data_IF_531411889159
#
_entry.id   IF_531411889159
#
_cell.length_a   1.000
_cell.length_b   1.000
_cell.length_c   1.000
_cell.angle_alpha   90.00
_cell.angle_beta   90.00
_cell.angle_gamma   90.00
#
_symmetry.space_group_name_H-M   'P 1'
#
loop_
_entity.id
_entity.type
_entity.pdbx_description
1 polymer ?
#
# COMPACT_ATOMS: atom_id res chain seq x y z
N UNK A 1 0.74 21.71 -10.46
CA UNK A 1 -0.87 21.81 -9.99
C UNK A 1 -2.34 20.83 -10.00
N UNK A 2 -2.42 20.48 -11.33
CA UNK A 2 -3.69 19.88 -11.66
C UNK A 2 -3.55 17.98 -10.61
N UNK A 3 -2.26 17.21 -10.88
CA UNK A 3 -2.22 16.53 -9.77
C UNK A 3 -2.50 16.16 -9.24
N UNK A 4 -2.31 16.92 -8.06
CA UNK A 4 -2.28 17.07 -6.73
C UNK A 4 -4.10 17.52 -6.55
N UNK A 5 -4.83 17.86 -7.12
CA UNK A 5 -6.10 17.93 -7.18
C UNK A 5 -7.14 16.35 -7.36
N UNK A 6 -6.51 15.60 -8.54
CA UNK A 6 -6.93 14.56 -8.60
C UNK A 6 -6.36 13.63 -7.76
N UNK A 7 -5.44 13.73 -7.01
CA UNK A 7 -4.70 13.05 -5.92
C UNK A 7 -5.62 12.92 -4.59
N UNK A 8 -6.03 14.28 -4.07
CA UNK A 8 -6.63 14.77 -3.40
C UNK A 8 -8.36 14.36 -3.56
N UNK A 9 -8.68 14.24 -4.16
CA UNK A 9 -10.43 13.47 -4.76
C UNK A 9 -10.37 12.40 -4.56
N UNK A 10 -9.18 11.67 -4.97
CA UNK A 10 -8.81 10.01 -5.09
C UNK A 10 -8.50 9.50 -3.38
N UNK A 11 -7.79 10.44 -2.60
CA UNK A 11 -8.10 10.49 -1.14
C UNK A 11 -8.73 9.94 -0.66
N UNK A 12 -9.73 11.07 -0.67
CA UNK A 12 -11.48 11.21 -0.48
C UNK A 12 -12.28 10.37 -1.06
N UNK A 13 -12.20 9.64 -1.71
CA UNK A 13 -12.74 8.50 -1.93
C UNK A 13 -12.11 7.24 -2.31
N UNK A 14 -11.26 6.92 -1.59
CA UNK A 14 -10.28 5.56 -1.70
C UNK A 14 -10.51 4.87 -3.26
N UNK A 15 -9.70 5.75 -3.92
CA UNK A 15 -9.83 5.33 -5.38
C UNK A 15 -8.46 5.23 -5.72
N UNK A 16 -8.69 3.83 -6.68
CA UNK A 16 -7.19 3.78 -7.22
C UNK A 16 -6.87 4.91 -8.07
N UNK A 17 -5.52 5.00 -8.08
CA UNK A 17 -4.86 6.15 -9.01
C UNK A 17 -3.73 5.57 -9.85
N UNK A 18 -4.18 5.76 -11.62
CA UNK A 18 -3.08 5.68 -12.60
C UNK A 18 -2.00 7.04 -12.48
N UNK A 19 -1.02 6.80 -12.40
CA UNK A 19 0.08 7.99 -12.66
C UNK A 19 0.56 7.61 -13.95
N UNK A 20 0.58 8.37 -15.12
CA UNK A 20 1.20 8.37 -16.13
C UNK A 20 1.77 9.55 -16.62
N UNK A 21 3.57 9.41 -16.87
CA UNK A 21 3.82 10.87 -17.20
C UNK A 21 5.66 10.44 -16.94
N UNK A 22 6.33 11.39 -18.04
CA UNK A 22 7.66 10.90 -17.86
C UNK A 22 8.75 11.11 -17.07
N UNK A 23 10.06 9.73 -16.91
CA UNK A 23 10.80 10.27 -15.78
C UNK A 23 11.37 11.43 -14.94
N UNK A 24 10.75 11.06 -13.41
CA UNK A 24 11.68 12.62 -12.88
C UNK A 24 10.26 13.79 -12.72
N UNK A 25 8.89 13.40 -13.01
CA UNK A 25 7.93 13.84 -12.94
C UNK A 25 7.22 14.01 -11.56
N UNK A 26 8.26 13.41 -10.51
CA UNK A 26 7.63 13.49 -8.99
C UNK A 26 6.80 12.49 -8.84
N UNK A 27 6.56 11.75 -9.89
CA UNK A 27 4.89 10.61 -9.17
C UNK A 27 5.45 9.74 -7.97
N UNK A 28 6.87 9.86 -7.61
CA UNK A 28 7.16 8.84 -6.33
C UNK A 28 6.97 10.09 -5.36
N UNK A 29 7.19 10.90 -5.28
CA UNK A 29 7.49 12.15 -4.22
C UNK A 29 5.92 12.98 -4.20
N UNK A 30 4.72 12.41 -5.32
CA UNK A 30 3.04 12.25 -4.69
C UNK A 30 2.55 11.46 -4.06
N UNK A 31 3.08 10.13 -4.68
CA UNK A 31 2.75 9.04 -3.81
C UNK A 31 2.97 8.81 -2.32
N UNK A 32 3.85 9.34 -1.87
CA UNK A 32 4.93 9.24 -0.79
C UNK A 32 3.94 10.27 -0.09
N UNK A 33 3.56 11.55 -0.48
CA UNK A 33 2.67 12.43 0.00
C UNK A 33 1.26 11.91 0.78
N UNK A 34 0.66 10.74 -0.30
CA UNK A 34 -0.56 9.93 -0.15
C UNK A 34 -1.12 9.75 1.66
N UNK A 35 -0.41 9.38 2.43
CA UNK A 35 -0.40 8.80 3.74
C UNK A 35 -0.87 9.94 4.44
N UNK A 36 -0.32 11.22 4.42
CA UNK A 36 -0.35 12.25 4.79
C UNK A 36 -1.79 13.04 4.89
N UNK A 37 -2.34 13.04 3.70
CA UNK A 37 -3.63 13.50 3.22
C UNK A 37 -4.74 12.91 3.45
N UNK A 38 -4.70 11.65 3.48
CA UNK A 38 -5.60 10.58 3.56
C UNK A 38 -6.21 10.45 5.45
N UNK A 39 -7.57 10.46 5.67
CA UNK A 39 -8.20 10.30 6.73
C UNK A 39 -7.42 9.75 7.43
N UNK A 40 -7.30 9.91 9.11
CA UNK A 40 -6.52 9.47 10.30
C UNK A 40 -7.23 7.86 10.64
N UNK A 41 -6.58 6.79 10.74
CA UNK A 41 -6.99 5.80 11.56
C UNK A 41 -8.00 5.59 12.31
N UNK A 42 -9.12 5.30 11.84
CA UNK A 42 -9.57 5.06 13.57
C UNK A 42 -9.92 3.67 14.53
N UNK A 43 -9.60 3.78 15.83
CA UNK A 43 -8.97 2.97 16.64
C UNK A 43 -9.47 1.46 16.16
N UNK A 44 -10.36 1.57 16.04
CA UNK A 44 -10.56 -0.31 15.12
C UNK A 44 -9.81 -0.65 13.72
N UNK A 45 -9.60 0.14 12.95
CA UNK A 45 -8.50 0.29 11.77
C UNK A 45 -7.28 0.07 12.05
N UNK A 46 -6.63 0.84 13.41
CA UNK A 46 -5.74 0.96 13.74
C UNK A 46 -5.03 -0.63 14.26
N UNK A 47 -5.81 -1.23 15.46
CA UNK A 47 -5.93 -2.25 15.85
C UNK A 47 -6.28 -3.56 14.80
N UNK A 48 -6.70 -3.33 13.89
CA UNK A 48 -6.46 -4.28 12.34
C UNK A 48 -5.44 -4.45 11.82
N UNK A 49 -4.79 -3.23 11.68
CA UNK A 49 -3.06 -2.84 10.95
C UNK A 49 -2.19 -3.34 12.13
N UNK A 50 -2.46 -3.13 13.21
CA UNK A 50 -1.47 -3.72 14.23
C UNK A 50 -1.47 -5.01 14.47
N UNK A 51 -2.44 -5.64 14.22
CA UNK A 51 -2.62 -7.65 14.13
C UNK A 51 -2.01 -7.73 13.41
N UNK A 52 -1.99 -7.20 11.95
CA UNK A 52 -1.29 -7.69 10.50
C UNK A 52 0.49 -7.95 10.66
N UNK A 53 0.36 -6.48 11.89
CA UNK A 53 2.03 -6.42 11.94
C UNK A 53 2.99 -7.31 13.02
N UNK A 54 2.02 -7.64 13.70
CA UNK A 54 1.34 -8.62 15.09
C UNK A 54 2.74 -10.05 14.55
N UNK A 55 2.47 -10.60 13.27
CA UNK A 55 2.69 -11.52 12.93
C UNK A 55 3.67 -12.02 12.83
N UNK A 56 4.82 -11.19 13.23
CA UNK A 56 6.19 -11.53 12.95
C UNK A 56 7.28 -10.39 13.30
N UNK A 57 6.19 -10.11 14.74
CA UNK A 57 7.28 -9.03 15.86
C UNK A 57 7.81 -7.43 14.90
N UNK A 58 6.79 -7.41 13.55
CA UNK A 58 7.11 -6.08 13.18
C UNK A 58 6.33 -5.08 13.95
N UNK A 59 6.31 -4.90 15.02
CA UNK A 59 5.60 -4.17 15.74
C UNK A 59 6.55 -2.96 16.43
N UNK A 60 6.68 -1.82 16.26
CA UNK A 60 7.99 -0.67 17.19
C UNK A 60 7.36 -1.53 18.54
N UNK A 61 8.74 -1.54 18.67
CA UNK A 61 9.27 -2.04 21.18
C UNK A 61 8.53 -0.90 21.26
N UNK A 62 8.42 0.31 20.65
CA UNK A 62 8.06 1.29 22.15
C UNK A 62 6.69 1.93 21.54
N UNK A 63 5.82 1.20 20.52
CA UNK A 63 4.62 1.72 20.47
C UNK A 63 3.80 0.09 19.84
N UNK A 64 2.60 -0.26 20.67
CA UNK A 64 2.65 -1.50 20.17
C UNK A 64 1.39 -1.22 19.22
N UNK A 65 0.62 -0.28 18.70
CA UNK A 65 -0.21 0.38 18.20
C UNK A 65 0.21 1.33 17.03
N UNK A 66 0.26 1.02 15.67
CA UNK A 66 0.19 1.64 14.38
C UNK A 66 -1.17 2.72 13.94
N UNK A 67 -0.48 4.12 14.31
CA UNK A 67 -0.84 5.14 14.39
C UNK A 67 -1.35 5.54 12.62
N UNK A 68 -0.10 5.65 12.21
CA UNK A 68 0.14 6.15 10.86
C UNK A 68 -0.55 4.95 9.63
N UNK A 69 -1.55 5.78 8.64
CA UNK A 69 -1.69 4.61 7.92
C UNK A 69 -0.54 4.34 6.69
N UNK A 70 -0.13 2.74 7.15
CA UNK A 70 0.89 2.00 6.18
C UNK A 70 1.75 2.82 4.64
N UNK A 71 2.49 2.77 4.03
CA UNK A 71 3.15 2.99 3.35
C UNK A 71 3.40 2.41 2.08
N UNK A 72 3.23 1.46 1.26
CA UNK A 72 4.37 0.45 0.67
C UNK A 72 4.80 0.91 -0.59
N UNK A 73 6.27 0.67 -1.06
CA UNK A 73 6.76 0.76 -2.33
C UNK A 73 7.68 -0.42 -2.55
N UNK A 74 7.05 -1.68 -3.22
CA UNK A 74 7.68 -2.61 -3.20
C UNK A 74 8.29 -2.52 -4.98
N UNK A 75 9.26 -3.03 -4.82
CA UNK A 75 10.51 -2.96 -6.29
C UNK A 75 9.57 -3.84 -7.17
N UNK A 76 9.62 -4.30 -8.30
CA UNK A 76 9.35 -4.59 -9.29
C UNK A 76 9.63 -6.51 -9.21
N UNK A 77 11.01 -6.19 -8.54
CA UNK A 77 11.40 -7.35 -8.94
C UNK A 77 11.24 -8.31 -7.26
N UNK A 78 10.40 -7.88 -7.14
CA UNK A 78 9.52 -8.74 -5.64
C UNK A 78 9.13 -9.58 -5.73
N UNK A 79 9.59 -10.97 -5.06
CA UNK A 79 9.10 -12.64 -5.55
C UNK A 79 7.69 -12.55 -5.21
N UNK A 80 6.62 -13.52 -5.91
CA UNK A 80 5.22 -13.58 -5.62
C UNK A 80 5.06 -13.52 -4.17
N UNK A 81 5.92 -14.50 -3.22
CA UNK A 81 5.59 -14.23 -1.87
C UNK A 81 5.76 -13.22 -1.46
N UNK A 82 6.72 -12.24 -1.55
CA UNK A 82 7.10 -10.93 -1.00
C UNK A 82 5.68 -9.81 -1.53
N UNK A 83 5.53 -9.98 -2.47
CA UNK A 83 4.30 -9.19 -2.55
C UNK A 83 3.03 -10.07 -2.26
N UNK A 84 2.61 -10.71 -2.23
CA UNK A 84 1.39 -11.57 -1.63
C UNK A 84 0.88 -12.18 0.01
N UNK A 85 2.41 -12.51 0.03
CA UNK A 85 2.98 -13.13 1.70
C UNK A 85 2.94 -14.61 1.32
N UNK A 86 3.28 -15.56 2.27
CA UNK A 86 3.40 -16.56 1.82
C UNK A 86 4.54 -17.71 2.67
N UNK A 87 5.36 -18.55 2.16
CA UNK A 87 5.94 -18.96 2.40
C UNK A 87 6.20 -20.49 3.24
N UNK A 88 7.09 -21.40 3.77
CA UNK A 88 7.44 -22.05 4.76
C UNK A 88 6.59 -21.82 6.03
N UNK A 89 6.64 -20.52 6.56
CA UNK A 89 6.03 -19.76 7.81
C UNK A 89 5.40 -18.67 7.00
N UNK A 90 4.25 -18.53 7.33
CA UNK A 90 3.51 -17.55 6.01
C UNK A 90 3.93 -15.95 6.69
N UNK A 91 4.21 -15.05 6.29
CA UNK A 91 4.26 -14.14 6.30
C UNK A 91 3.62 -13.01 5.68
N UNK A 92 2.85 -11.95 6.03
CA UNK A 92 3.02 -10.72 5.53
C UNK A 92 2.81 -10.38 4.62
N UNK A 93 2.44 -10.21 3.18
CA UNK A 93 3.29 -9.33 1.66
C UNK A 93 3.41 -8.00 2.34
N UNK A 94 3.87 -7.74 1.35
CA UNK A 94 3.88 -6.31 1.03
C UNK A 94 2.02 -5.51 0.69
N UNK A 95 1.30 -6.23 -0.07
CA UNK A 95 -0.13 -6.10 0.09
C UNK A 95 -0.88 -6.19 1.29
N UNK A 96 -0.84 -6.91 2.34
CA UNK A 96 -1.01 -7.20 3.57
C UNK A 96 -0.61 -5.82 4.33
N UNK A 97 0.76 -6.10 4.45
CA UNK A 97 1.69 -4.72 4.74
C UNK A 97 1.11 -3.49 4.51
N UNK A 98 0.25 -3.09 3.58
CA UNK A 98 -0.30 -1.95 3.08
C UNK A 98 -1.95 -1.83 3.69
N UNK A 99 -2.30 -2.67 4.20
CA UNK A 99 -4.13 -2.58 4.48
C UNK A 99 -4.10 -1.59 5.36
N UNK A 100 -5.41 -0.82 4.85
CA UNK A 100 -5.93 0.44 5.40
C UNK A 100 -5.01 1.90 4.85
N UNK A 101 -3.94 1.53 3.83
CA UNK A 101 -3.13 2.48 4.18
C UNK A 101 -2.64 2.54 2.60
N UNK A 102 -1.56 2.81 2.03
CA UNK A 102 -1.42 3.07 0.63
C UNK A 102 -0.15 2.05 -0.27
N UNK A 103 -0.46 1.39 -1.10
CA UNK A 103 0.67 0.50 -1.93
C UNK A 103 0.56 1.01 -3.39
N UNK A 104 1.80 1.69 -3.09
CA UNK A 104 2.52 2.54 -4.73
C UNK A 104 3.21 1.26 -5.31
N UNK A 105 2.87 1.00 -6.56
CA UNK A 105 3.62 0.03 -8.01
C UNK A 105 4.24 1.09 -8.83
N UNK A 106 6.04 1.33 -8.55
CA UNK A 106 6.48 2.13 -9.79
C UNK A 106 6.79 0.97 -10.39
N UNK A 107 6.77 1.48 -11.90
CA UNK A 107 6.79 0.79 -13.26
C UNK A 107 6.08 -0.26 -13.06
N UNK A 108 4.66 0.01 -12.99
CA UNK A 108 3.69 -0.89 -12.92
C UNK A 108 3.60 -2.29 -13.84
N UNK A 109 3.89 -1.93 -15.10
CA UNK A 109 4.00 -3.09 -16.52
C UNK A 109 5.52 -3.99 -16.00
N UNK A 110 6.35 -3.61 -14.93
CA UNK A 110 7.32 -4.14 -15.18
C UNK A 110 6.96 -5.37 -14.07
N UNK A 111 6.02 -5.35 -13.54
CA UNK A 111 5.99 -6.32 -12.77
C UNK A 111 5.12 -7.79 -13.43
N UNK A 112 5.76 -8.85 -12.70
CA UNK A 112 5.43 -10.46 -13.17
C UNK A 112 3.67 -10.49 -13.04
N UNK A 113 3.06 -11.05 -14.18
CA UNK A 113 1.65 -11.42 -14.57
C UNK A 113 1.14 -12.05 -13.29
N UNK A 114 1.92 -12.64 -12.40
CA UNK A 114 0.76 -13.67 -11.45
C UNK A 114 0.85 -12.67 -10.56
N UNK A 115 1.53 -12.20 -10.06
CA UNK A 115 1.82 -10.79 -9.07
C UNK A 115 0.89 -9.72 -8.96
N UNK A 116 0.41 -9.27 -10.37
CA UNK A 116 -0.79 -8.46 -11.02
C UNK A 116 -1.67 -9.16 -10.86
N UNK A 117 -1.98 -10.15 -11.19
CA UNK A 117 -3.05 -11.41 -10.98
C UNK A 117 -3.56 -11.53 -9.11
N UNK A 118 -2.90 -11.17 -8.33
CA UNK A 118 -3.16 -11.23 -6.78
C UNK A 118 -3.98 -9.78 -6.34
N UNK A 119 -3.63 -8.90 -7.19
CA UNK A 119 -3.97 -7.77 -7.40
C UNK A 119 -5.12 -7.04 -7.59
N UNK A 120 -5.75 -8.11 -8.81
CA UNK A 120 -6.67 -8.02 -9.33
C UNK A 120 -8.18 -7.93 -8.52
N UNK A 121 -8.32 -8.73 -7.39
CA UNK A 121 -9.28 -8.33 -6.51
C UNK A 121 -9.31 -7.18 -5.60
N UNK A 122 -8.21 -6.54 -5.18
CA UNK A 122 -8.26 -5.33 -4.57
C UNK A 122 -8.12 -4.35 -5.79
N UNK A 123 -7.74 -4.42 -6.74
CA UNK A 123 -8.38 -3.56 -7.49
C UNK A 123 -9.85 -3.23 -8.22
N UNK A 124 -10.77 -4.22 -7.43
CA UNK A 124 -11.75 -4.40 -7.85
C UNK A 124 -12.63 -3.91 -7.10
N UNK A 125 -12.30 -4.13 -5.84
CA UNK A 125 -12.50 -4.09 -4.63
C UNK A 125 -12.14 -2.30 -3.88
N UNK A 126 -11.25 -1.79 -4.68
CA UNK A 126 -10.72 -0.58 -3.95
C UNK A 126 -10.31 -1.14 -2.31
N UNK A 127 -9.97 -2.26 -2.39
CA UNK A 127 -9.34 -2.22 -0.92
C UNK A 127 -8.17 -4.00 -0.82
N UNK A 128 -7.43 -3.26 -0.19
CA UNK A 128 -6.20 -4.52 -0.12
C UNK A 128 -6.74 -5.04 1.66
N UNK A 129 -6.79 -6.62 1.02
CA UNK A 129 -6.90 -7.37 2.31
C UNK A 129 -5.72 -8.18 2.61
#
# INVERSE_FOLDING_TARGET
MEFLRWLVHAAAGQHNVLMIGPPGAGKRLLARSLPSILPSLSLDDALEVTRIYSVNDMLPSDSPLIRAKPFRAPHHTISHAGLVGGGRWPRPGEISLAHKGVLFLDEFPEFDARSLESLRQSLEDNFCS
#
